data_IF_694359468162
#
_entry.id   IF_694359468162
#
_cell.length_a   1.000
_cell.length_b   1.000
_cell.length_c   1.000
_cell.angle_alpha   90.00
_cell.angle_beta   90.00
_cell.angle_gamma   90.00
#
_symmetry.space_group_name_H-M   'P 1'
#
loop_
_entity.id
_entity.type
_entity.pdbx_description
1 polymer ?
#
# COMPACT_ATOMS: atom_id res chain seq x y z
N UNK A 1 -49.93 -6.09 -4.42
CA UNK A 1 -48.31 -6.21 -5.08
C UNK A 1 -47.53 -5.61 -4.55
N UNK A 2 -46.60 -5.77 -3.89
CA UNK A 2 -45.31 -5.49 -3.14
C UNK A 2 -44.40 -4.60 -3.97
N UNK A 3 -44.21 -3.32 -3.37
CA UNK A 3 -43.17 -2.30 -3.81
C UNK A 3 -41.85 -2.57 -3.69
N UNK A 4 -41.13 -3.14 -4.91
CA UNK A 4 -39.46 -3.49 -4.83
C UNK A 4 -38.59 -2.39 -5.14
N UNK A 5 -38.36 -2.12 -4.31
CA UNK A 5 -37.04 -0.83 -4.22
C UNK A 5 -35.58 -1.43 -4.66
N UNK A 6 -34.92 -1.19 -5.58
CA UNK A 6 -33.65 -2.01 -5.90
C UNK A 6 -32.28 -1.22 -4.72
N UNK A 7 -32.02 -2.14 -4.14
CA UNK A 7 -31.32 -2.69 -3.36
C UNK A 7 -29.77 -1.84 -4.06
N UNK A 8 -29.50 -0.94 -3.66
CA UNK A 8 -28.08 -0.65 -3.88
C UNK A 8 -26.65 -1.37 -3.75
N UNK A 9 -26.07 -1.47 -4.68
CA UNK A 9 -24.65 -2.52 -4.15
C UNK A 9 -23.80 -2.04 -3.44
N UNK A 10 -23.70 -2.60 -2.06
CA UNK A 10 -22.74 -2.53 -0.74
C UNK A 10 -21.67 -2.25 -1.41
N UNK A 11 -20.76 -1.34 -0.83
CA UNK A 11 -19.66 -1.47 -1.27
C UNK A 11 -18.67 -2.08 -0.17
N UNK A 12 -17.35 -2.80 -1.20
CA UNK A 12 -17.00 -3.90 -0.33
C UNK A 12 -16.16 -3.35 1.41
N UNK A 13 -16.84 -3.94 2.12
CA UNK A 13 -16.21 -3.80 3.46
C UNK A 13 -14.60 -3.82 3.55
N UNK A 14 -14.24 -2.52 3.86
CA UNK A 14 -12.50 -2.80 4.06
C UNK A 14 -11.75 -3.60 4.57
N UNK A 15 -11.00 -4.46 3.58
CA UNK A 15 -10.27 -5.86 4.43
C UNK A 15 -9.30 -5.47 5.23
N UNK A 16 -9.44 -6.16 6.61
CA UNK A 16 -8.71 -6.38 7.57
C UNK A 16 -6.83 -5.23 7.13
N UNK A 17 -6.83 -4.47 7.54
CA UNK A 17 -5.66 -3.91 7.35
C UNK A 17 -4.63 -4.64 8.22
N UNK A 18 -3.84 -5.39 7.48
CA UNK A 18 -2.72 -5.66 8.03
C UNK A 18 -1.69 -5.32 9.07
N UNK A 19 -1.44 -5.84 10.11
CA UNK A 19 -0.99 -5.37 11.48
C UNK A 19 0.91 -4.83 11.06
N UNK A 20 1.37 -5.37 9.83
CA UNK A 20 2.42 -4.60 9.50
C UNK A 20 2.15 -3.57 8.58
N UNK A 21 2.27 -2.63 9.06
CA UNK A 21 2.72 -1.01 8.20
C UNK A 21 2.39 -1.41 6.59
N UNK A 22 2.04 -0.82 6.00
CA UNK A 22 2.32 -0.82 4.17
C UNK A 22 3.55 -0.49 3.86
N UNK A 23 3.73 -0.58 2.53
CA UNK A 23 5.13 0.07 1.66
C UNK A 23 4.56 0.76 0.91
N UNK A 24 5.40 2.21 0.68
CA UNK A 24 5.19 3.20 -0.63
C UNK A 24 5.86 2.57 -1.72
N UNK A 25 4.78 2.48 -3.34
CA UNK A 25 5.28 1.56 -3.97
C UNK A 25 6.49 2.50 -4.58
N UNK A 26 6.69 3.41 -4.38
CA UNK A 26 8.01 4.63 -4.55
C UNK A 26 9.30 3.90 -4.13
N UNK A 27 9.10 3.00 -2.63
CA UNK A 27 9.52 2.56 -2.04
C UNK A 27 10.67 1.49 -3.03
N UNK A 28 9.49 0.51 -3.45
CA UNK A 28 9.91 -0.45 -3.94
C UNK A 28 10.56 -0.41 -5.71
N UNK A 29 9.78 0.80 -6.35
CA UNK A 29 10.80 1.52 -7.14
C UNK A 29 12.16 2.06 -7.07
N UNK A 30 11.91 2.76 -6.26
CA UNK A 30 13.91 2.90 -6.27
C UNK A 30 14.65 2.29 -5.59
N UNK A 31 14.25 0.74 -5.65
CA UNK A 31 15.16 -0.43 -5.72
C UNK A 31 16.03 -0.93 -6.87
N UNK A 32 16.87 0.17 -7.18
CA UNK A 32 17.72 -0.11 -8.62
C UNK A 32 18.37 -1.53 -8.70
N UNK A 33 18.06 -2.85 -7.72
CA UNK A 33 18.83 -4.06 -7.70
C UNK A 33 17.63 -4.56 -8.14
N UNK A 34 16.33 -4.22 -8.56
CA UNK A 34 14.73 -5.52 -9.36
C UNK A 34 14.65 -4.16 -10.52
N UNK A 35 15.50 -3.14 -10.89
CA UNK A 35 15.37 -2.63 -11.79
C UNK A 35 13.83 -2.62 -12.74
N UNK A 36 12.85 -2.51 -11.88
CA UNK A 36 11.36 -1.97 -11.93
C UNK A 36 11.31 -1.06 -12.74
N UNK A 37 9.99 -1.32 -13.69
CA UNK A 37 9.91 -0.03 -14.50
C UNK A 37 8.38 0.30 -14.51
N UNK A 38 7.45 1.48 -13.84
CA UNK A 38 6.38 1.49 -13.88
C UNK A 38 5.93 2.36 -15.33
N UNK A 39 4.70 1.43 -15.64
CA UNK A 39 4.30 1.58 -17.34
C UNK A 39 2.99 2.47 -17.54
N UNK A 40 1.79 2.07 -16.29
CA UNK A 40 1.11 2.54 -16.28
C UNK A 40 0.80 3.14 -14.82
N UNK A 41 -0.51 3.93 -14.55
CA UNK A 41 -1.47 4.26 -13.13
C UNK A 41 -0.45 5.23 -12.73
N UNK A 42 -1.28 5.63 -11.31
CA UNK A 42 -0.74 7.09 -10.65
C UNK A 42 0.83 6.77 -9.67
N UNK A 43 1.44 7.59 -10.13
CA UNK A 43 2.98 7.88 -9.73
C UNK A 43 3.00 8.51 -8.35
N UNK A 44 1.92 8.82 -7.71
CA UNK A 44 2.04 9.27 -6.36
C UNK A 44 2.22 8.42 -4.77
N UNK A 45 2.33 9.37 -3.91
CA UNK A 45 3.02 8.90 -2.47
C UNK A 45 2.12 7.72 -1.96
N UNK A 46 0.96 8.16 -2.08
CA UNK A 46 -0.77 7.82 -1.56
C UNK A 46 -0.60 6.25 -1.98
N UNK A 47 0.01 5.83 -3.06
CA UNK A 47 -0.29 3.93 -3.94
C UNK A 47 1.02 3.36 -2.56
N UNK A 48 0.54 2.68 -1.71
CA UNK A 48 0.99 1.77 -0.96
C UNK A 48 0.44 0.06 -0.53
N UNK A 49 1.41 -0.40 -0.81
CA UNK A 49 1.53 -2.13 -0.87
C UNK A 49 1.67 -2.67 0.14
N UNK A 50 0.35 -3.57 0.82
CA UNK A 50 1.02 -4.39 1.91
C UNK A 50 0.96 -6.12 1.88
N UNK A 51 1.07 -6.45 0.90
CA UNK A 51 2.56 -7.58 0.13
C UNK A 51 2.30 -7.42 -1.01
N UNK A 52 3.00 -8.70 -1.47
CA UNK A 52 3.25 -9.38 -3.11
C UNK A 52 2.83 -10.32 -3.10
N UNK A 53 1.96 -11.28 -3.72
CA UNK A 53 1.37 -12.41 -4.19
C UNK A 53 1.98 -12.69 -6.12
N UNK A 54 1.93 -13.98 -6.43
CA UNK A 54 1.99 -14.16 -7.59
C UNK A 54 0.68 -15.07 -8.29
N UNK A 55 0.19 -14.81 -8.90
CA UNK A 55 -1.26 -15.43 -9.37
C UNK A 55 -1.10 -15.53 -11.11
N UNK A 56 -0.87 -16.46 -11.78
CA UNK A 56 -1.57 -16.96 -13.08
C UNK A 56 -2.82 -17.17 -13.35
N UNK A 57 -3.78 -16.51 -12.83
CA UNK A 57 -4.93 -17.16 -12.57
C UNK A 57 -5.83 -16.11 -13.85
N UNK A 58 -6.56 -16.46 -14.68
CA UNK A 58 -7.48 -15.24 -15.78
C UNK A 58 -8.67 -14.67 -15.24
N UNK A 59 -8.88 -15.37 -13.76
CA UNK A 59 -9.45 -14.54 -12.78
C UNK A 59 -9.07 -14.62 -10.96
N UNK A 60 -7.99 -13.38 -10.91
CA UNK A 60 -8.03 -13.57 -10.05
C UNK A 60 -9.13 -13.02 -8.80
N UNK A 61 -10.44 -12.57 -9.20
CA UNK A 61 -10.76 -11.56 -7.84
C UNK A 61 -11.01 -12.83 -6.78
N UNK A 62 -11.82 -13.26 -6.61
CA UNK A 62 -12.13 -14.34 -5.45
C UNK A 62 -11.02 -14.75 -4.28
N UNK A 63 -9.80 -14.47 -4.83
CA UNK A 63 -8.53 -14.90 -3.77
C UNK A 63 -8.11 -13.60 -3.64
N UNK A 64 -8.05 -12.39 -4.01
CA UNK A 64 -7.18 -11.13 -3.79
C UNK A 64 -8.45 -10.78 -2.47
N UNK A 65 -7.43 -10.06 -1.28
CA UNK A 65 -7.87 -9.75 0.18
C UNK A 65 -7.69 -8.30 0.30
N UNK A 66 -6.83 -7.52 -0.96
CA UNK A 66 -6.77 -5.83 -1.19
C UNK A 66 -5.50 -5.86 -0.68
N UNK A 67 -4.88 -4.58 -0.92
CA UNK A 67 -3.68 -4.34 -0.50
C UNK A 67 -2.37 -4.51 -1.77
N UNK A 68 -2.45 -5.88 -2.40
CA UNK A 68 -1.79 -6.53 -3.07
C UNK A 68 -0.93 -5.67 -4.40
N UNK A 69 0.18 -6.03 -4.04
CA UNK A 69 0.95 -5.93 -5.62
C UNK A 69 1.16 -7.38 -6.10
N UNK A 70 0.02 -7.55 -7.08
CA UNK A 70 -0.39 -8.43 -7.71
C UNK A 70 1.01 -9.02 -8.84
N UNK A 71 1.41 -10.45 -9.10
CA UNK A 71 2.53 -10.34 -9.89
C UNK A 71 2.29 -11.13 -10.98
N UNK A 72 2.21 -11.31 -12.27
CA UNK A 72 2.05 -12.32 -13.40
C UNK A 72 3.11 -12.41 -14.61
N UNK A 73 3.26 -13.73 -14.49
CA UNK A 73 4.15 -13.86 -15.93
C UNK A 73 3.08 -13.64 -17.32
N UNK A 74 1.62 -13.59 -16.58
CA UNK A 74 0.70 -13.26 -18.29
C UNK A 74 0.96 -14.57 -19.14
N UNK A 75 0.68 -16.48 -18.52
CA UNK A 75 0.41 -17.23 -19.20
C UNK A 75 -1.08 -17.74 -19.39
N UNK A 76 -1.70 -16.74 -18.95
CA UNK A 76 -3.37 -17.11 -18.77
C UNK A 76 -3.86 -15.95 -20.02
N UNK A 77 -3.04 -15.04 -20.39
CA UNK A 77 -3.43 -14.18 -21.48
C UNK A 77 -3.39 -14.84 -22.25
N UNK A 78 -4.78 -14.53 -23.27
CA UNK A 78 -4.64 -15.05 -24.96
C UNK A 78 -4.24 -14.45 -26.16
N UNK A 79 -3.71 -15.30 -26.95
CA UNK A 79 -2.51 -14.77 -28.22
C UNK A 79 -3.46 -14.09 -29.24
N UNK A 80 -4.78 -13.69 -28.50
CA UNK A 80 -6.16 -13.80 -29.99
C UNK A 80 -6.40 -12.36 -30.08
N UNK A 81 -6.84 -12.07 -31.39
CA UNK A 81 -7.36 -10.50 -31.55
C UNK A 81 -8.67 -9.71 -30.99
N UNK A 82 -9.25 -10.32 -29.40
CA UNK A 82 -9.87 -10.01 -29.23
C UNK A 82 -9.25 -9.19 -27.59
N UNK A 83 -7.85 -8.84 -27.46
CA UNK A 83 -7.12 -8.91 -25.96
C UNK A 83 -8.13 -7.80 -25.12
N UNK A 84 -8.14 -6.37 -25.58
CA UNK A 84 -8.76 -5.61 -25.36
C UNK A 84 -10.40 -5.83 -24.12
N UNK A 85 -10.97 -6.24 -24.72
CA UNK A 85 -11.81 -7.01 -23.79
C UNK A 85 -11.51 -7.64 -22.77
N UNK A 86 -10.70 -8.64 -22.60
CA UNK A 86 -9.91 -9.29 -21.49
C UNK A 86 -9.13 -8.83 -20.50
N UNK A 87 -8.25 -7.85 -20.80
CA UNK A 87 -7.22 -7.08 -20.50
C UNK A 87 -7.97 -6.22 -19.70
N UNK A 88 -9.02 -5.17 -19.84
CA UNK A 88 -9.84 -3.88 -19.16
C UNK A 88 -10.64 -5.15 -18.30
N UNK A 89 -11.07 -6.26 -18.90
CA UNK A 89 -12.20 -6.87 -17.24
C UNK A 89 -10.89 -7.65 -16.22
N UNK A 90 -10.02 -8.12 -17.13
CA UNK A 90 -8.87 -8.55 -16.14
C UNK A 90 -8.31 -7.35 -14.97
N UNK A 91 -8.10 -6.30 -15.41
CA UNK A 91 -7.46 -5.24 -14.28
C UNK A 91 -8.73 -4.36 -13.66
N UNK A 92 -9.94 -4.44 -14.54
CA UNK A 92 -11.41 -3.83 -13.78
C UNK A 92 -11.49 -4.76 -12.37
N UNK A 93 -11.15 -6.38 -12.45
CA UNK A 93 -11.43 -6.96 -11.22
C UNK A 93 -10.39 -6.78 -10.11
N UNK A 94 -8.62 -6.61 -10.71
CA UNK A 94 -8.02 -6.78 -9.90
C UNK A 94 -8.29 -5.39 -9.21
N UNK A 95 -8.44 -4.52 -9.49
CA UNK A 95 -9.14 -3.01 -9.05
C UNK A 95 -10.56 -3.56 -8.12
N UNK A 96 -11.33 -3.69 -8.52
CA UNK A 96 -12.38 -4.40 -7.82
C UNK A 96 -12.33 -5.37 -6.49
N UNK A 97 -11.37 -5.76 -6.48
CA UNK A 97 -10.75 -6.68 -5.22
C UNK A 97 -9.92 -5.67 -4.54
N UNK A 98 -9.60 -4.41 -4.61
CA UNK A 98 -8.83 -3.76 -3.95
C UNK A 98 -7.09 -4.08 -3.91
N UNK A 99 -6.41 -4.69 -5.18
CA UNK A 99 -5.47 -4.76 -5.68
C UNK A 99 -4.61 -2.98 -6.04
N UNK A 100 -3.31 -2.96 -5.33
CA UNK A 100 -3.09 -1.57 -4.74
C UNK A 100 -1.90 -1.76 -6.67
N UNK A 101 -1.11 -2.82 -7.07
CA UNK A 101 -0.81 -2.66 -8.03
C UNK A 101 -0.74 -3.63 -8.94
N UNK A 102 0.39 -4.00 -10.33
CA UNK A 102 -0.32 -5.51 -10.81
C UNK A 102 1.66 -5.13 -11.32
N UNK A 103 2.03 -6.16 -11.36
CA UNK A 103 4.04 -6.12 -11.62
C UNK A 103 3.58 -7.64 -12.93
N UNK A 104 3.76 -7.51 -14.32
CA UNK A 104 3.68 -8.26 -15.44
C UNK A 104 5.44 -9.03 -15.71
N UNK A 105 6.07 -10.19 -15.66
CA UNK A 105 7.07 -10.36 -15.92
C UNK A 105 7.12 -11.30 -17.26
N UNK A 106 8.14 -10.29 -18.11
CA UNK A 106 8.49 -10.09 -19.34
C UNK A 106 9.38 -11.70 -19.86
N UNK A 107 9.94 -12.62 -18.71
CA UNK A 107 10.54 -13.85 -19.74
C UNK A 107 10.14 -14.78 -18.78
N UNK A 108 10.00 -16.17 -19.11
CA UNK A 108 9.92 -16.62 -20.30
C UNK A 108 9.15 -16.24 -21.55
N UNK A 109 7.95 -15.45 -21.19
CA UNK A 109 6.42 -15.86 -21.68
C UNK A 109 6.68 -14.99 -23.19
N UNK A 110 6.53 -13.56 -22.71
CA UNK A 110 6.33 -12.89 -23.42
C UNK A 110 7.12 -11.24 -24.12
N UNK A 111 8.55 -11.30 -23.91
CA UNK A 111 9.31 -10.22 -24.10
C UNK A 111 9.02 -8.76 -23.95
N UNK A 112 7.69 -8.02 -24.24
CA UNK A 112 7.48 -6.51 -23.70
C UNK A 112 5.93 -6.93 -23.35
N UNK A 113 5.18 -5.59 -22.45
CA UNK A 113 4.20 -5.78 -21.55
C UNK A 113 3.30 -5.40 -22.68
N UNK A 114 2.08 -6.12 -23.21
CA UNK A 114 1.04 -5.91 -24.20
C UNK A 114 0.69 -4.59 -23.88
N UNK A 115 0.61 -3.84 -24.95
CA UNK A 115 0.08 -2.08 -25.09
C UNK A 115 -1.69 -2.27 -24.51
N UNK A 116 -2.29 -3.31 -24.63
CA UNK A 116 -3.44 -3.30 -23.90
C UNK A 116 -3.66 -3.44 -22.28
N UNK A 117 -2.72 -4.15 -22.34
CA UNK A 117 -2.83 -3.98 -20.48
C UNK A 117 -2.36 -3.00 -20.40
N UNK A 118 -1.41 -2.17 -20.54
CA UNK A 118 -0.73 -0.86 -20.10
C UNK A 118 -2.12 0.16 -20.45
N UNK A 119 -2.62 0.17 -21.39
CA UNK A 119 -4.03 0.52 -21.69
C UNK A 119 -5.40 0.78 -20.82
N UNK A 120 -5.55 -0.41 -19.97
CA UNK A 120 -6.23 -0.91 -19.08
C UNK A 120 -5.91 -0.32 -17.51
N UNK A 121 -4.74 -0.24 -17.50
CA UNK A 121 -4.16 0.00 -16.23
C UNK A 121 -4.01 1.72 -16.00
N UNK A 122 -3.93 1.90 -17.05
CA UNK A 122 -3.95 3.70 -17.27
C UNK A 122 -5.47 3.92 -16.97
N UNK A 123 -6.61 3.22 -17.62
CA UNK A 123 -7.79 3.46 -17.75
C UNK A 123 -7.99 3.30 -16.34
N UNK A 124 -8.03 2.20 -15.76
CA UNK A 124 -8.62 1.85 -14.38
C UNK A 124 -7.81 2.28 -13.12
N UNK A 125 -6.63 3.48 -13.03
CA UNK A 125 -5.81 4.38 -12.22
C UNK A 125 -5.14 2.98 -11.71
N UNK A 126 -5.00 2.02 -12.42
CA UNK A 126 -4.03 0.53 -11.70
C UNK A 126 -2.32 0.99 -11.86
N UNK A 127 -1.53 0.88 -11.02
CA UNK A 127 -0.18 0.55 -11.12
C UNK A 127 0.23 -0.71 -11.82
N UNK A 128 0.76 -0.09 -13.30
CA UNK A 128 1.37 -1.18 -13.75
C UNK A 128 2.89 -1.05 -13.82
N UNK A 129 3.82 -2.45 -13.85
CA UNK A 129 5.35 -2.74 -13.51
C UNK A 129 5.97 -3.85 -14.49
N UNK A 130 6.56 -2.90 -15.12
CA UNK A 130 7.71 -4.13 -15.87
C UNK A 130 8.69 -4.94 -15.09
N UNK A 131 8.03 -6.32 -14.92
CA UNK A 131 9.59 -6.98 -14.18
C UNK A 131 10.47 -7.52 -15.09
N UNK A 132 11.89 -7.31 -15.36
CA UNK A 132 12.61 -7.57 -16.16
C UNK A 132 13.06 -8.99 -16.10
N UNK A 133 13.92 -9.52 -16.89
CA UNK A 133 13.98 -11.29 -17.18
C UNK A 133 14.98 -11.85 -15.93
N UNK A 134 15.93 -10.58 -15.61
CA UNK A 134 16.78 -10.51 -14.49
C UNK A 134 16.49 -10.45 -12.97
N UNK A 135 15.05 -9.98 -12.88
CA UNK A 135 14.38 -10.09 -11.69
C UNK A 135 13.30 -10.98 -11.04
N UNK A 136 13.55 -12.32 -10.58
CA UNK A 136 12.39 -13.09 -10.08
C UNK A 136 11.15 -12.44 -9.10
N UNK A 137 10.53 -12.94 -9.40
CA UNK A 137 8.99 -12.47 -9.06
C UNK A 137 9.23 -12.87 -6.98
N UNK A 138 10.08 -14.44 -7.01
CA UNK A 138 9.94 -13.73 -5.59
C UNK A 138 11.45 -12.95 -5.00
N UNK A 139 12.34 -11.92 -5.40
CA UNK A 139 12.96 -11.05 -5.45
C UNK A 139 12.15 -9.72 -5.24
N UNK A 140 11.43 -9.96 -5.99
CA UNK A 140 10.11 -8.64 -5.97
C UNK A 140 9.64 -8.74 -4.14
N UNK A 141 9.10 -9.60 -3.85
CA UNK A 141 8.30 -10.43 -2.94
C UNK A 141 9.28 -10.03 -1.70
N UNK A 142 10.36 -10.47 -1.75
CA UNK A 142 11.28 -10.24 -0.71
C UNK A 142 11.83 -9.30 -0.72
N UNK A 143 11.61 -8.08 -1.88
CA UNK A 143 11.96 -6.78 -1.46
C UNK A 143 11.06 -6.14 -0.48
N UNK A 144 9.95 -6.42 -0.77
CA UNK A 144 8.46 -5.64 -0.20
C UNK A 144 8.72 -6.24 1.49
N UNK A 145 8.82 -7.47 1.56
CA UNK A 145 8.85 -8.09 2.65
C UNK A 145 9.67 -7.40 3.62
N UNK A 146 10.61 -6.78 2.84
CA UNK A 146 12.05 -6.29 3.42
C UNK A 146 11.76 -4.58 3.87
N UNK A 147 11.04 -4.11 3.12
CA UNK A 147 10.66 -2.88 3.12
C UNK A 147 9.70 -2.62 4.21
N UNK A 148 8.96 -3.83 4.59
CA UNK A 148 7.56 -4.02 5.37
C UNK A 148 8.60 -4.20 7.03
N UNK A 149 9.58 -5.14 7.09
CA UNK A 149 10.18 -5.13 8.06
C UNK A 149 11.11 -4.17 8.29
N UNK A 150 11.02 -3.27 8.14
CA UNK A 150 11.96 -1.86 7.99
C UNK A 150 11.41 -0.62 8.45
N UNK A 151 10.22 -0.47 7.66
CA UNK A 151 9.20 -0.05 7.80
C UNK A 151 8.30 0.22 9.74
N UNK A 152 8.27 -1.48 9.66
CA UNK A 152 7.24 -2.15 11.41
C UNK A 152 8.76 -1.62 12.43
N UNK A 153 9.90 -1.93 12.14
CA UNK A 153 11.38 -1.24 13.02
C UNK A 153 11.63 -0.23 13.18
N UNK A 154 11.05 1.05 12.16
CA UNK A 154 11.09 2.72 12.64
C UNK A 154 10.40 2.61 12.98
N UNK A 155 8.80 2.30 12.93
CA UNK A 155 7.46 2.69 14.25
C UNK A 155 8.03 2.28 15.42
N UNK A 156 8.25 0.92 15.69
CA UNK A 156 8.70 0.61 17.24
C UNK A 156 9.88 1.66 17.45
N UNK A 157 10.86 1.77 16.63
CA UNK A 157 12.18 2.88 17.52
C UNK A 157 11.22 4.30 17.89
N UNK A 158 10.08 4.96 16.70
CA UNK A 158 9.59 5.98 16.70
C UNK A 158 8.89 6.32 18.40
N UNK A 159 8.12 5.08 18.46
CA UNK A 159 7.22 4.85 19.19
C UNK A 159 7.74 4.99 21.01
N UNK A 160 9.39 4.65 20.82
CA UNK A 160 10.13 3.96 21.91
C UNK A 160 11.01 4.75 22.04
N UNK A 161 11.47 5.75 21.61
CA UNK A 161 12.01 7.37 21.26
C UNK A 161 11.13 8.37 21.79
N UNK A 162 9.54 7.83 21.76
CA UNK A 162 8.55 9.09 22.13
C UNK A 162 8.23 8.84 23.86
N UNK A 163 8.63 7.53 24.29
CA UNK A 163 8.22 6.90 25.59
C UNK A 163 9.07 7.07 26.23
N UNK A 164 10.70 7.28 26.09
CA UNK A 164 11.97 7.74 26.49
C UNK A 164 12.12 8.97 26.57
N UNK A 165 11.67 10.08 25.94
CA UNK A 165 11.66 11.27 25.02
C UNK A 165 10.15 11.91 26.61
N UNK A 166 9.34 11.30 26.67
CA UNK A 166 8.82 11.81 28.26
C UNK A 166 8.86 11.09 29.04
N UNK A 167 9.79 10.39 29.56
CA UNK A 167 10.14 9.82 30.89
C UNK A 167 11.40 10.74 31.55
N UNK A 168 12.37 11.16 30.38
CA UNK A 168 13.43 12.14 30.46
C UNK A 168 12.91 13.20 30.89
N UNK A 169 11.94 13.99 30.33
CA UNK A 169 10.98 15.36 30.61
C UNK A 169 10.68 15.07 31.93
N UNK A 170 9.81 14.07 32.41
CA UNK A 170 9.61 13.95 33.81
C UNK A 170 9.79 13.83 34.81
N UNK A 171 11.37 13.27 34.32
CA UNK A 171 12.46 13.54 35.87
C UNK A 171 13.08 14.87 35.41
N UNK A 172 12.52 16.26 34.77
CA UNK A 172 13.65 17.23 35.34
C UNK A 172 13.08 17.90 36.58
N UNK A 173 13.69 18.94 37.07
CA UNK A 173 13.16 19.44 38.56
C UNK A 173 11.86 20.32 37.86
N UNK A 174 11.32 20.58 36.66
CA UNK A 174 10.46 21.08 36.61
C UNK A 174 9.31 20.10 35.31
N UNK A 175 8.58 19.20 35.92
CA UNK A 175 8.52 17.88 35.01
C UNK A 175 6.90 18.37 33.96
N UNK A 176 6.29 19.12 34.67
CA UNK A 176 4.66 19.13 34.21
C UNK A 176 5.30 20.25 32.71
N UNK A 177 5.84 21.72 32.67
CA UNK A 177 6.15 22.11 31.55
C UNK A 177 6.76 21.97 30.46
N UNK A 178 7.79 20.65 31.34
CA UNK A 178 8.96 19.96 30.51
C UNK A 178 7.88 18.50 29.53
N UNK A 179 6.80 18.13 30.19
CA UNK A 179 6.57 17.09 29.51
C UNK A 179 5.54 17.51 28.34
N UNK A 180 4.87 18.93 28.72
CA UNK A 180 4.04 19.40 27.78
C UNK A 180 4.21 19.78 26.86
N UNK A 181 5.52 20.85 27.16
CA UNK A 181 6.38 21.03 25.60
C UNK A 181 7.24 20.13 24.89
N UNK A 182 7.34 18.88 25.11
CA UNK A 182 7.66 18.16 24.39
C UNK A 182 6.18 16.69 23.75
N UNK A 183 5.58 17.00 24.31
CA UNK A 183 3.97 16.25 23.70
C UNK A 183 3.18 17.83 22.64
N UNK A 184 3.34 19.05 22.94
CA UNK A 184 2.97 19.89 22.09
C UNK A 184 4.08 19.89 20.44
N UNK A 185 5.70 19.64 20.68
CA UNK A 185 6.86 19.46 19.61
C UNK A 185 6.40 17.76 18.85
N UNK A 186 5.94 16.79 20.06
CA UNK A 186 5.62 15.69 18.63
C UNK A 186 4.10 15.49 17.74
N UNK A 187 3.28 16.02 18.81
CA UNK A 187 1.97 16.79 18.20
C UNK A 187 2.27 17.35 17.35
N UNK A 188 2.92 18.06 16.84
CA UNK A 188 2.98 19.66 16.21
C UNK A 188 1.78 20.85 16.40
N UNK A 189 1.64 20.56 17.36
CA UNK A 189 0.22 21.56 18.05
C UNK A 189 0.25 21.98 19.66
N UNK A 190 -0.64 22.41 20.73
CA UNK A 190 -0.46 22.63 21.66
C UNK A 190 -1.01 21.51 22.72
N UNK A 191 -0.60 21.96 24.07
CA UNK A 191 -0.97 20.45 24.51
C UNK A 191 -1.16 21.63 26.49
N UNK A 192 -2.18 21.35 26.95
CA UNK A 192 -2.67 21.90 27.93
C UNK A 192 -2.79 20.71 29.59
N UNK A 193 -2.55 21.12 30.92
CA UNK A 193 -2.98 20.24 31.40
C UNK A 193 -4.47 20.99 32.68
N UNK A 194 -5.20 20.32 32.46
CA UNK A 194 -5.97 20.91 33.27
C UNK A 194 -6.15 20.55 34.67
N UNK A 195 -6.80 21.15 36.02
CA UNK A 195 -7.28 20.60 36.89
C UNK A 195 -8.60 19.36 37.27
N UNK A 196 -8.72 18.91 38.17
CA UNK A 196 -10.13 18.69 38.41
C UNK A 196 -11.17 19.43 38.27
N UNK A 197 -10.96 20.79 38.73
CA UNK A 197 -12.41 21.66 38.34
C UNK A 197 -12.16 22.18 36.83
N UNK A 198 -11.21 21.96 35.97
CA UNK A 198 -11.54 22.49 34.66
C UNK A 198 -10.59 23.55 34.35
N UNK A 199 -9.84 24.22 35.54
CA UNK A 199 -8.69 24.90 35.14
C UNK A 199 -7.72 24.66 34.68
N UNK A 200 -7.29 25.59 34.10
CA UNK A 200 -5.75 25.52 33.10
C UNK A 200 -4.97 25.67 33.99
N UNK A 201 -4.10 24.42 34.30
CA UNK A 201 -2.56 24.39 35.25
C UNK A 201 -1.74 24.92 34.54
N UNK A 202 -0.77 24.46 33.53
CA UNK A 202 -0.33 24.71 32.49
C UNK A 202 -0.14 24.59 31.25
N UNK A 203 0.30 25.49 29.95
CA UNK A 203 0.15 24.55 28.67
C UNK A 203 1.26 24.71 28.13
N UNK A 204 1.96 24.37 26.91
CA UNK A 204 3.13 24.49 25.84
C UNK A 204 2.80 24.26 24.10
#
# INVERSE_FOLDING_TARGET
MADARPTAPTAPAAAPVPPTPPVPLSALLARDDLALRQLAGPTGPDVVIHWAHTSEMADPFPYLLGGELLLTAGVQFPDAPSPDTFFDSYVARVVAAGGAALGFGLAPVHDSVPDALVTACATHGLPLLEVPPGTTFSGVARAVWQLMAQARLAELRRVTEAQQSLAAAAAHADPVPSVLRRIAQRLGGHAVLYGPDGTGIATA
#
